data_IF_435099149881
#
_entry.id   IF_435099149881
#
_cell.length_a   1.000
_cell.length_b   1.000
_cell.length_c   1.000
_cell.angle_alpha   90.00
_cell.angle_beta   90.00
_cell.angle_gamma   90.00
#
_symmetry.space_group_name_H-M   'P 1'
#
loop_
_entity.id
_entity.type
_entity.pdbx_description
1 polymer ?
#
# COMPACT_ATOMS: atom_id res chain seq x y z
N UNK A 1 -0.93 -6.31 -19.26
CA UNK A 1 -1.37 -5.45 -17.96
C UNK A 1 -0.75 -5.20 -16.80
N UNK A 2 -0.63 -3.95 -16.23
CA UNK A 2 0.25 -4.18 -14.96
C UNK A 2 -1.05 -4.54 -14.02
N UNK A 3 -0.60 -5.29 -13.07
CA UNK A 3 -1.03 -5.92 -11.72
C UNK A 3 -1.01 -4.60 -10.41
N UNK A 4 -0.96 -3.42 -11.17
CA UNK A 4 -1.20 -2.04 -10.15
C UNK A 4 -1.59 -0.68 -10.60
N UNK A 5 -1.79 -0.06 -10.11
CA UNK A 5 -2.12 1.70 -10.33
C UNK A 5 -0.73 2.34 -9.57
N UNK A 6 -0.29 3.57 -10.46
CA UNK A 6 1.01 4.21 -9.94
C UNK A 6 0.33 5.15 -9.79
N UNK A 7 1.55 6.28 -9.54
CA UNK A 7 1.24 7.75 -9.44
C UNK A 7 2.81 8.67 -8.72
N UNK A 8 2.53 9.25 -8.96
CA UNK A 8 3.63 10.45 -8.20
C UNK A 8 2.47 11.19 -7.22
N UNK A 9 3.18 12.07 -5.74
CA UNK A 9 2.53 12.78 -5.22
C UNK A 9 3.77 13.82 -4.24
N UNK A 10 3.35 14.55 -4.56
CA UNK A 10 4.52 15.65 -4.23
C UNK A 10 4.40 16.20 -2.57
N UNK A 11 5.83 16.28 -1.87
CA UNK A 11 5.89 16.50 -0.75
C UNK A 11 7.14 15.48 -0.30
N UNK A 12 7.86 15.83 0.94
CA UNK A 12 8.30 14.62 1.55
C UNK A 12 7.33 13.38 1.85
N UNK A 13 8.14 12.38 2.00
CA UNK A 13 8.01 10.70 1.75
C UNK A 13 6.75 10.98 3.43
N UNK A 14 6.90 11.49 4.62
CA UNK A 14 5.92 10.72 5.55
C UNK A 14 4.78 11.44 5.43
N UNK A 15 4.59 13.54 4.62
CA UNK A 15 3.33 13.98 4.18
C UNK A 15 2.74 13.23 3.10
N UNK A 16 3.55 12.34 2.20
CA UNK A 16 2.49 11.68 1.26
C UNK A 16 1.96 10.22 1.84
N UNK A 17 3.01 9.72 2.73
CA UNK A 17 1.87 8.74 3.55
C UNK A 17 1.01 9.17 4.45
N UNK A 18 0.84 10.42 4.69
CA UNK A 18 -0.27 10.60 5.24
C UNK A 18 -1.32 10.99 4.51
N UNK A 19 -1.03 11.70 3.42
CA UNK A 19 -1.86 12.20 2.17
C UNK A 19 -2.48 11.05 1.16
N UNK A 20 -1.93 9.89 1.75
CA UNK A 20 -2.62 8.33 1.23
C UNK A 20 -3.45 7.92 2.12
N UNK A 21 -3.28 7.88 3.01
CA UNK A 21 -3.40 7.29 4.42
C UNK A 21 -5.53 8.18 4.54
N UNK A 22 -5.39 9.41 4.53
CA UNK A 22 -6.20 10.65 4.25
C UNK A 22 -7.33 10.00 3.33
N UNK A 23 -6.76 9.90 1.95
CA UNK A 23 -7.55 9.61 0.58
C UNK A 23 -7.98 8.15 0.81
N UNK A 24 -7.14 7.23 1.25
CA UNK A 24 -7.89 5.34 1.54
C UNK A 24 -9.27 6.09 2.75
N UNK A 25 -9.10 6.45 3.51
CA UNK A 25 -10.07 7.32 4.81
C UNK A 25 -11.23 7.38 3.40
N UNK A 26 -11.01 8.74 2.78
CA UNK A 26 -11.87 9.28 2.33
C UNK A 26 -12.85 8.50 1.29
N UNK A 27 -12.58 7.62 0.91
CA UNK A 27 -12.89 6.56 -0.59
C UNK A 27 -13.56 5.30 0.84
N UNK A 28 -13.42 5.42 1.94
CA UNK A 28 -14.26 4.19 3.10
C UNK A 28 -13.17 3.33 3.39
N UNK A 29 -11.74 2.67 3.05
CA UNK A 29 -10.83 2.23 3.45
C UNK A 29 -9.97 2.24 4.52
N UNK A 30 -9.89 1.45 5.16
CA UNK A 30 -9.40 1.68 6.51
C UNK A 30 -7.75 1.04 6.33
N UNK A 31 -6.66 1.69 6.77
CA UNK A 31 -5.30 0.81 7.01
C UNK A 31 -5.42 0.18 8.05
N UNK A 32 -4.90 -1.19 7.89
CA UNK A 32 -5.22 -2.17 9.12
C UNK A 32 -3.60 -3.03 9.53
N UNK A 33 -3.39 -1.99 8.28
CA UNK A 33 -1.47 -2.82 8.62
C UNK A 33 -0.81 -1.89 8.24
N UNK A 34 0.40 -1.22 8.53
CA UNK A 34 1.89 -0.09 8.14
C UNK A 34 2.92 -1.36 8.12
N UNK A 35 3.46 -1.69 7.52
CA UNK A 35 4.74 -2.11 7.57
C UNK A 35 5.79 -1.45 6.67
N UNK A 36 6.92 -0.84 7.49
CA UNK A 36 8.05 0.16 7.17
C UNK A 36 9.41 -1.55 6.55
N UNK A 37 9.35 -1.12 5.35
CA UNK A 37 10.04 -2.23 4.85
C UNK A 37 11.69 -1.96 4.73
N UNK A 38 11.92 -0.78 4.52
CA UNK A 38 13.00 0.04 4.82
C UNK A 38 13.74 -0.10 6.42
N UNK A 39 13.05 0.03 7.15
CA UNK A 39 13.41 -0.06 8.76
C UNK A 39 13.34 -1.87 8.87
N UNK A 40 12.56 -2.58 8.43
CA UNK A 40 12.54 -4.17 8.77
C UNK A 40 13.53 -4.52 8.04
N UNK A 41 14.49 -4.83 6.96
CA UNK A 41 15.28 -5.03 6.42
C UNK A 41 16.31 -4.41 6.75
N UNK A 42 16.55 -3.26 7.03
CA UNK A 42 17.76 -3.07 7.72
C UNK A 42 18.28 -3.65 9.18
N UNK A 43 16.95 -3.87 10.22
CA UNK A 43 16.93 -4.62 11.20
C UNK A 43 17.24 -5.92 11.24
N UNK A 44 16.96 -6.44 9.87
CA UNK A 44 16.85 -7.90 10.13
C UNK A 44 18.22 -8.54 8.64
N UNK A 45 18.56 -7.86 7.90
CA UNK A 45 19.31 -8.39 7.24
C UNK A 45 20.59 -7.13 6.85
N UNK A 46 20.52 -5.92 7.38
CA UNK A 46 21.56 -4.84 7.19
C UNK A 46 21.29 -4.41 5.83
N UNK A 47 20.51 -4.25 5.18
CA UNK A 47 20.25 -4.14 3.76
C UNK A 47 19.77 -2.69 4.43
N UNK A 48 20.79 -1.61 3.18
CA UNK A 48 20.19 -0.37 3.16
C UNK A 48 19.40 -0.42 1.85
N UNK A 49 17.83 0.45 2.23
CA UNK A 49 17.12 0.75 0.98
C UNK A 49 16.31 2.29 1.46
N UNK A 50 15.91 2.79 0.40
CA UNK A 50 15.20 4.15 0.46
C UNK A 50 13.77 3.76 1.28
N UNK A 51 13.39 5.24 1.73
CA UNK A 51 12.16 5.09 2.02
C UNK A 51 11.16 4.46 1.38
N UNK A 52 10.61 2.85 2.03
CA UNK A 52 9.48 2.17 1.60
C UNK A 52 8.57 1.47 2.18
N UNK A 53 7.55 2.34 2.30
CA UNK A 53 6.16 1.52 3.54
C UNK A 53 5.09 1.28 2.51
N UNK A 54 4.67 -0.05 3.24
CA UNK A 54 3.49 -0.90 2.65
C UNK A 54 2.30 -0.73 3.75
N UNK A 55 1.39 -0.30 3.34
CA UNK A 55 0.19 -0.13 3.89
C UNK A 55 -1.17 -1.23 3.37
N UNK A 56 -2.02 -1.78 4.05
CA UNK A 56 -2.88 -2.72 3.70
C UNK A 56 -4.34 -2.20 4.15
N UNK A 57 -4.55 -1.94 3.20
CA UNK A 57 -6.14 -0.55 2.94
C UNK A 57 -7.36 -1.80 2.76
N UNK A 58 -8.30 -1.72 3.68
CA UNK A 58 -9.05 -2.57 3.43
C UNK A 58 -10.57 -1.68 3.60
N UNK A 59 -11.58 -2.19 2.24
CA UNK A 59 -13.06 -1.45 2.36
C UNK A 59 -13.85 -3.01 3.20
N UNK A 60 -14.18 -2.92 4.31
CA UNK A 60 -15.08 -3.79 4.98
C UNK A 60 -16.31 -3.79 4.30
N UNK A 61 -16.90 -3.53 3.99
CA UNK A 61 -18.24 -4.22 2.53
C UNK A 61 -17.49 -5.31 1.67
N UNK A 62 -16.71 -4.10 0.48
CA UNK A 62 -16.49 -4.91 -0.39
C UNK A 62 -15.11 -6.58 0.34
N UNK A 63 -14.58 -6.39 1.40
CA UNK A 63 -13.64 -7.63 1.38
C UNK A 63 -14.11 -8.42 2.15
N UNK A 64 -15.92 -8.18 2.62
CA UNK A 64 -16.83 -9.42 3.15
C UNK A 64 -17.37 -9.78 1.85
N UNK A 65 -17.98 -9.34 1.16
CA UNK A 65 -18.40 -9.67 -0.22
C UNK A 65 -17.72 -10.46 -0.97
N UNK A 66 -16.27 -10.35 -0.95
CA UNK A 66 -15.62 -11.11 -1.92
C UNK A 66 -14.97 -12.29 -1.24
N UNK A 67 -15.12 -12.43 0.53
CA UNK A 67 -15.25 -13.71 1.29
C UNK A 67 -15.83 -14.38 1.35
N UNK A 68 -17.59 -13.92 0.90
CA UNK A 68 -18.60 -14.87 0.64
C UNK A 68 -18.73 -15.43 -0.41
N UNK A 69 -17.90 -14.59 -1.79
CA UNK A 69 -17.44 -15.60 -3.09
C UNK A 69 -16.63 -15.88 -2.78
N UNK A 70 -15.70 -16.17 -2.51
CA UNK A 70 -14.15 -16.90 -2.54
C UNK A 70 -13.86 -17.21 -1.35
N UNK A 71 -13.66 -17.89 -0.76
CA UNK A 71 -13.40 -18.08 0.74
C UNK A 71 -11.81 -17.92 0.73
N UNK A 72 -10.83 -17.73 0.12
CA UNK A 72 -9.67 -18.37 -0.45
C UNK A 72 -9.13 -16.97 -0.58
N UNK A 73 -9.79 -15.78 -1.22
CA UNK A 73 -9.38 -14.84 -1.43
C UNK A 73 -8.83 -13.76 -0.71
N UNK A 74 -8.94 -14.37 0.99
CA UNK A 74 -8.36 -13.62 2.00
C UNK A 74 -6.47 -13.79 1.68
N UNK A 75 -6.13 -14.52 1.13
CA UNK A 75 -5.14 -14.68 0.68
C UNK A 75 -4.26 -13.61 -0.14
N UNK A 76 -5.14 -12.55 -0.39
CA UNK A 76 -4.76 -11.30 -1.30
C UNK A 76 -5.19 -9.90 -0.72
N UNK A 77 -6.06 -10.90 0.66
CA UNK A 77 -6.74 -9.19 1.40
C UNK A 77 -5.09 -8.64 2.25
N UNK A 78 -5.00 -7.69 2.95
CA UNK A 78 -6.08 -6.62 2.50
C UNK A 78 -5.02 -6.04 1.30
N UNK A 79 -5.85 -4.83 0.92
CA UNK A 79 -5.57 -4.16 -0.75
C UNK A 79 -4.23 -3.44 -0.84
N UNK A 80 -2.90 -4.03 -1.00
CA UNK A 80 -1.44 -3.65 -0.59
C UNK A 80 -1.56 -1.79 -1.45
N UNK A 81 -1.22 -1.21 -0.83
CA UNK A 81 -1.02 0.15 -1.26
C UNK A 81 0.85 0.43 -0.83
N UNK A 82 1.57 0.43 -1.88
CA UNK A 82 2.92 0.98 -1.19
C UNK A 82 3.38 2.94 -1.15
N UNK A 83 3.52 2.78 -0.39
CA UNK A 83 4.67 4.75 -0.77
C UNK A 83 5.92 4.43 -0.75
N UNK A 84 6.58 4.60 -1.93
CA UNK A 84 8.51 4.43 -1.77
C UNK A 84 9.15 5.85 -2.32
N UNK A 85 10.38 5.88 -2.09
CA UNK A 85 11.15 7.21 -2.97
C UNK A 85 11.56 6.65 -3.69
N UNK A 86 11.86 7.22 -4.83
CA UNK A 86 12.18 7.39 -6.26
C UNK A 86 13.45 7.60 -6.42
N UNK A 87 14.11 7.25 -7.18
CA UNK A 87 15.73 7.37 -7.44
C UNK A 87 16.25 8.66 -7.37
N UNK A 88 15.17 9.81 -7.82
CA UNK A 88 14.73 11.40 -8.07
C UNK A 88 14.56 11.93 -7.21
N UNK A 89 14.16 11.20 -6.15
CA UNK A 89 13.60 11.66 -4.80
C UNK A 89 12.30 12.13 -4.11
N UNK A 90 11.16 11.49 -5.75
CA UNK A 90 10.20 11.75 -5.97
C UNK A 90 9.85 10.73 -5.36
N UNK A 91 8.34 11.40 -4.39
CA UNK A 91 7.38 9.66 -3.78
C UNK A 91 6.58 9.18 -4.99
N UNK A 92 6.83 8.16 -4.92
CA UNK A 92 5.76 6.68 -5.84
C UNK A 92 4.95 6.46 -4.94
N UNK A 93 3.49 6.37 -5.19
CA UNK A 93 2.40 5.81 -4.59
C UNK A 93 2.04 4.62 -5.67
N UNK A 94 2.22 3.35 -5.31
CA UNK A 94 1.16 2.60 -6.40
C UNK A 94 -0.22 1.56 -5.22
N UNK A 95 -0.77 1.08 -6.05
CA UNK A 95 -2.11 0.13 -5.24
C UNK A 95 -2.06 -1.11 -6.70
N UNK A 96 -2.57 -2.13 -6.01
CA UNK A 96 -2.81 -3.37 -6.24
C UNK A 96 -3.91 -3.07 -7.27
N UNK A 97 -4.31 -3.80 -8.64
CA UNK A 97 -5.29 -3.73 -9.40
C UNK A 97 -5.99 -4.97 -9.11
N UNK A 98 -6.98 -4.94 -8.48
CA UNK A 98 -7.69 -6.26 -7.92
C UNK A 98 -8.35 -6.98 -9.22
N UNK A 99 -8.41 -5.90 -10.72
CA UNK A 99 -9.49 -7.20 -11.70
C UNK A 99 -8.03 -7.90 -12.52
N UNK A 100 -7.05 -7.54 -12.53
CA UNK A 100 -5.82 -7.59 -12.86
C UNK A 100 -4.79 -8.85 -11.75
N UNK A 101 -5.06 -9.01 -10.63
CA UNK A 101 -4.78 -9.70 -9.83
C UNK A 101 -5.06 -11.05 -9.15
#
# INVERSE_FOLDING_TARGET
MAYYFATYVEGSFDEAVQKVEQALKAEGFGVLTTIDVAATLKSKIGADMRPYRILGACHPQSAYEALCAEDKIGTMLPCNVIVREANDGRVEVAAIDPIAS
#
